data_IF_932368987682
#
_entry.id   IF_932368987682
#
_cell.length_a   1.000
_cell.length_b   1.000
_cell.length_c   1.000
_cell.angle_alpha   90.00
_cell.angle_beta   90.00
_cell.angle_gamma   90.00
#
_symmetry.space_group_name_H-M   'P 1'
#
loop_
_entity.id
_entity.type
_entity.pdbx_description
1 polymer ?
#
# COMPACT_ATOMS: atom_id res chain seq x y z
N UNK A 1 -4.40 -18.75 3.15
CA UNK A 1 -3.13 -17.74 1.84
C UNK A 1 -2.94 -17.20 2.48
N UNK A 2 -1.55 -17.27 2.08
CA UNK A 2 -0.14 -16.88 1.90
C UNK A 2 0.20 -16.15 0.78
N UNK A 3 1.39 -15.27 0.92
CA UNK A 3 2.06 -14.68 -0.36
C UNK A 3 3.22 -14.93 0.04
N UNK A 4 3.55 -15.18 -2.08
CA UNK A 4 5.66 -15.07 -1.58
C UNK A 4 5.86 -14.44 -2.93
N UNK A 5 6.16 -13.18 -2.78
CA UNK A 5 6.81 -12.08 -3.50
C UNK A 5 8.57 -11.42 -3.40
N UNK A 6 8.58 -12.50 -3.05
CA UNK A 6 10.49 -11.22 -2.33
C UNK A 6 11.31 -12.79 -3.12
N UNK A 7 12.52 -11.85 -3.55
CA UNK A 7 13.45 -13.00 -4.22
C UNK A 7 14.35 -13.45 -2.93
N UNK A 8 14.40 -12.69 -1.49
CA UNK A 8 14.51 -13.03 -0.72
C UNK A 8 13.94 -14.74 -0.04
N UNK A 9 14.35 -15.77 0.25
CA UNK A 9 13.25 -16.49 0.10
C UNK A 9 13.28 -17.38 1.36
N UNK A 10 14.33 -16.89 2.35
CA UNK A 10 14.34 -17.26 3.81
C UNK A 10 12.40 -17.13 4.45
N UNK A 11 11.74 -16.30 4.27
CA UNK A 11 10.94 -16.41 4.99
C UNK A 11 9.88 -17.47 4.37
N UNK A 12 10.24 -17.71 3.32
CA UNK A 12 9.46 -18.31 2.08
C UNK A 12 9.82 -19.53 2.47
N UNK A 13 10.94 -20.48 2.66
CA UNK A 13 10.97 -21.59 2.84
C UNK A 13 10.19 -22.21 4.33
N UNK A 14 10.00 -21.12 5.45
CA UNK A 14 9.67 -21.67 6.81
C UNK A 14 8.33 -21.95 6.28
N UNK A 15 7.44 -20.98 5.68
CA UNK A 15 6.16 -20.98 5.06
C UNK A 15 6.14 -22.35 4.27
N UNK A 16 6.55 -23.30 2.86
CA UNK A 16 7.01 -24.29 2.29
C UNK A 16 6.85 -25.50 3.48
N UNK A 17 7.98 -25.18 4.47
CA UNK A 17 8.17 -26.78 5.32
C UNK A 17 6.69 -26.71 5.87
N UNK A 18 5.96 -25.77 6.25
CA UNK A 18 4.36 -26.24 7.11
C UNK A 18 3.29 -26.58 5.92
N UNK A 19 3.52 -26.46 4.99
CA UNK A 19 2.38 -26.83 3.84
C UNK A 19 2.50 -28.62 3.28
N UNK A 20 1.62 -28.85 3.20
CA UNK A 20 1.24 -30.17 2.35
C UNK A 20 1.38 -29.72 0.90
N UNK A 21 2.34 -30.51 0.14
CA UNK A 21 2.28 -30.36 -1.19
C UNK A 21 0.99 -30.94 -1.76
N UNK A 22 0.54 -31.77 -1.45
CA UNK A 22 -0.59 -32.32 -2.16
C UNK A 22 -1.79 -31.63 -1.82
N UNK A 23 -2.19 -30.48 -0.71
CA UNK A 23 -3.42 -29.43 -0.60
C UNK A 23 -2.90 -28.46 -0.97
N UNK A 24 -1.62 -28.15 -1.84
CA UNK A 24 -1.45 -26.70 -1.92
C UNK A 24 -1.13 -25.95 -3.32
N UNK A 25 -2.09 -25.25 -3.67
CA UNK A 25 -2.18 -24.80 -4.83
C UNK A 25 -1.23 -23.63 -4.81
N UNK A 26 -0.99 -23.15 -5.67
CA UNK A 26 -0.15 -21.89 -6.18
C UNK A 26 -0.29 -20.95 -7.06
N UNK A 27 -0.96 -20.04 -6.92
CA UNK A 27 -1.35 -19.45 -7.40
C UNK A 27 -0.14 -18.12 -8.01
N UNK A 28 0.31 -18.02 -9.40
CA UNK A 28 1.23 -17.00 -9.98
C UNK A 28 -0.15 -16.05 -10.81
N UNK A 29 0.57 -15.20 -10.51
CA UNK A 29 0.27 -13.82 -10.78
C UNK A 29 1.08 -13.05 -11.13
N UNK A 30 1.32 -12.52 -12.64
CA UNK A 30 2.27 -11.86 -13.07
C UNK A 30 1.85 -11.65 -14.84
N UNK A 31 1.33 -10.02 -15.19
CA UNK A 31 1.40 -9.92 -16.63
C UNK A 31 2.25 -9.88 -17.63
N UNK A 32 2.92 -10.01 -17.64
CA UNK A 32 4.16 -10.67 -18.65
C UNK A 32 4.31 -12.04 -18.03
N UNK A 33 4.40 -12.64 -17.37
CA UNK A 33 4.79 -13.83 -16.99
C UNK A 33 6.44 -14.00 -17.33
N UNK A 34 7.27 -12.82 -17.00
CA UNK A 34 8.67 -12.58 -17.57
C UNK A 34 9.24 -12.17 -16.17
N UNK A 35 8.91 -11.86 -15.54
CA UNK A 35 9.34 -11.03 -14.01
C UNK A 35 10.11 -12.28 -13.30
N UNK A 36 11.24 -12.02 -12.99
CA UNK A 36 12.68 -12.77 -12.20
C UNK A 36 12.27 -13.21 -10.81
N UNK A 37 11.78 -12.17 -10.37
CA UNK A 37 11.19 -12.67 -9.02
C UNK A 37 9.70 -13.59 -8.91
N UNK A 38 8.86 -13.57 -9.94
CA UNK A 38 7.93 -14.35 -9.94
C UNK A 38 8.45 -16.05 -10.41
N UNK A 39 9.75 -15.46 -11.67
CA UNK A 39 10.25 -17.63 -12.23
C UNK A 39 11.41 -17.65 -11.18
N UNK A 40 11.77 -17.42 -10.52
CA UNK A 40 12.77 -17.58 -9.46
C UNK A 40 11.84 -18.41 -8.33
N UNK A 41 10.97 -17.87 -7.88
CA UNK A 41 10.16 -18.30 -6.78
C UNK A 41 9.51 -19.61 -7.40
N UNK A 42 8.85 -19.58 -8.88
CA UNK A 42 8.32 -20.98 -9.37
C UNK A 42 9.54 -21.76 -9.64
N UNK A 43 10.66 -21.48 -9.87
CA UNK A 43 12.09 -22.68 -9.65
C UNK A 43 11.66 -23.29 -8.54
N UNK A 44 11.70 -22.42 -7.21
CA UNK A 44 11.99 -23.12 -6.03
C UNK A 44 11.12 -24.00 -5.62
N UNK A 45 9.50 -23.41 -5.87
CA UNK A 45 8.58 -24.22 -5.45
C UNK A 45 8.84 -25.69 -6.29
N UNK A 46 8.64 -25.68 -7.44
CA UNK A 46 9.01 -26.37 -8.09
C UNK A 46 10.09 -27.77 -7.79
N UNK A 47 11.30 -27.30 -7.13
CA UNK A 47 12.09 -28.16 -6.41
C UNK A 47 11.61 -28.65 -5.45
N UNK A 48 11.55 -27.90 -4.28
CA UNK A 48 10.25 -27.93 -3.48
C UNK A 48 9.51 -29.28 -3.54
N UNK A 49 8.51 -29.09 -4.30
CA UNK A 49 7.09 -29.92 -4.32
C UNK A 49 8.15 -31.38 -5.16
N UNK A 50 9.18 -31.22 -5.86
CA UNK A 50 9.93 -32.70 -6.52
C UNK A 50 10.72 -33.28 -5.13
N UNK A 51 10.63 -33.05 -3.72
CA UNK A 51 10.97 -33.71 -3.12
C UNK A 51 10.44 -34.57 -2.16
N UNK A 52 8.96 -34.37 -2.57
CA UNK A 52 7.89 -35.29 -1.95
C UNK A 52 7.14 -36.39 -3.04
N UNK A 53 7.79 -36.02 -4.46
CA UNK A 53 7.06 -37.28 -5.19
C UNK A 53 7.43 -36.99 -6.72
N UNK A 54 8.88 -37.96 -6.81
CA UNK A 54 9.29 -38.57 -8.43
C UNK A 54 8.80 -38.05 -9.09
N UNK A 55 7.28 -38.82 -9.59
CA UNK A 55 6.72 -39.22 -10.16
C UNK A 55 5.41 -38.23 -10.37
N UNK A 56 5.14 -36.84 -9.53
CA UNK A 56 4.44 -36.25 -9.64
C UNK A 56 4.38 -34.93 -10.65
N UNK A 57 3.46 -34.43 -11.85
CA UNK A 57 3.21 -33.68 -12.43
C UNK A 57 3.01 -32.49 -11.72
N UNK A 58 4.10 -31.80 -11.04
CA UNK A 58 4.16 -30.71 -10.13
C UNK A 58 3.45 -29.18 -10.63
N UNK A 59 3.09 -29.36 -11.87
CA UNK A 59 2.48 -28.40 -12.75
C UNK A 59 1.20 -28.24 -12.43
N UNK A 60 0.42 -29.30 -11.98
CA UNK A 60 -0.91 -29.41 -11.70
C UNK A 60 -1.56 -28.47 -9.94
N UNK A 61 -0.13 -28.60 -9.99
CA UNK A 61 -0.45 -27.26 -8.54
C UNK A 61 -0.20 -25.82 -8.80
N UNK A 62 -0.02 -25.80 -9.92
CA UNK A 62 -0.40 -23.81 -9.89
C UNK A 62 -1.57 -23.79 -11.27
N UNK A 63 -1.93 -22.59 -10.92
CA UNK A 63 -2.57 -21.93 -11.38
C UNK A 63 -2.16 -20.21 -12.47
N UNK A 64 -2.22 -20.20 -13.07
CA UNK A 64 -1.76 -18.55 -13.83
C UNK A 64 -2.54 -17.89 -14.03
N UNK A 65 -2.40 -16.28 -13.54
CA UNK A 65 -2.92 -15.43 -13.49
C UNK A 65 -2.25 -14.17 -14.43
N UNK A 66 -2.31 -14.18 -15.78
CA UNK A 66 -1.70 -13.55 -16.82
C UNK A 66 -2.14 -13.17 -17.84
N UNK A 67 -1.21 -11.62 -18.73
CA UNK A 67 -2.17 -11.74 -19.82
C UNK A 67 -1.00 -12.35 -21.57
N UNK A 68 0.05 -13.01 -20.76
CA UNK A 68 0.83 -13.79 -21.45
C UNK A 68 0.70 -15.32 -21.46
N UNK A 69 -0.31 -15.89 -21.81
CA UNK A 69 -0.62 -17.50 -21.89
C UNK A 69 0.28 -18.33 -22.34
N UNK A 70 1.03 -17.32 -23.59
CA UNK A 70 2.13 -18.13 -24.52
C UNK A 70 3.13 -18.60 -23.29
N UNK A 71 3.57 -17.87 -22.40
CA UNK A 71 4.89 -17.98 -21.58
C UNK A 71 4.05 -19.00 -20.31
N UNK A 72 3.00 -18.97 -19.64
CA UNK A 72 2.55 -19.92 -18.83
C UNK A 72 2.33 -21.18 -19.50
N UNK A 73 1.98 -21.44 -20.92
CA UNK A 73 2.08 -22.77 -21.36
C UNK A 73 3.91 -23.10 -21.26
N UNK A 74 4.52 -22.52 -21.55
CA UNK A 74 5.95 -22.52 -22.06
C UNK A 74 6.59 -23.63 -20.72
N UNK A 75 6.28 -23.18 -19.57
CA UNK A 75 6.54 -23.56 -18.04
C UNK A 75 5.91 -24.60 -17.98
N UNK A 76 4.96 -25.63 -18.43
CA UNK A 76 4.31 -26.68 -18.46
C UNK A 76 2.73 -26.52 -17.46
N UNK A 77 2.27 -25.19 -17.63
CA UNK A 77 0.59 -24.71 -16.78
C UNK A 77 -0.45 -25.25 -17.75
N UNK A 78 -1.07 -26.32 -17.35
CA UNK A 78 -2.32 -25.97 -18.55
C UNK A 78 -3.30 -25.01 -18.96
N UNK A 79 -3.86 -24.99 -19.98
CA UNK A 79 -4.69 -24.04 -20.59
C UNK A 79 -5.90 -23.75 -19.63
N UNK A 80 -6.26 -24.57 -19.30
CA UNK A 80 -7.41 -24.95 -18.04
C UNK A 80 -6.88 -23.89 -16.42
N UNK A 81 -5.72 -24.21 -16.61
CA UNK A 81 -5.35 -23.41 -15.15
C UNK A 81 -4.84 -21.66 -15.48
N UNK A 82 -4.73 -21.23 -16.85
CA UNK A 82 -4.58 -20.10 -16.96
C UNK A 82 -5.99 -19.55 -17.44
N UNK A 83 -6.10 -18.14 -16.07
CA UNK A 83 -6.95 -17.44 -16.11
C UNK A 83 -6.10 -16.27 -16.70
N UNK A 84 -6.87 -15.53 -18.02
CA UNK A 84 -6.27 -14.49 -18.68
C UNK A 84 -6.33 -12.95 -18.15
N UNK A 85 -5.49 -11.76 -17.84
CA UNK A 85 -6.28 -10.74 -17.94
C UNK A 85 -5.88 -9.78 -18.88
N UNK A 86 -6.53 -8.62 -19.20
CA UNK A 86 -6.50 -7.69 -19.85
C UNK A 86 -5.08 -6.58 -20.10
N UNK A 87 -4.54 -6.68 -21.55
CA UNK A 87 -3.09 -5.75 -21.51
C UNK A 87 -3.39 -4.49 -21.12
N UNK A 88 -4.29 -3.72 -20.96
CA UNK A 88 -4.44 -2.45 -20.56
C UNK A 88 -4.61 -2.17 -19.03
N UNK A 89 -4.57 -3.41 -18.19
CA UNK A 89 -4.90 -3.41 -16.44
C UNK A 89 -3.70 -3.44 -16.63
N UNK A 90 -3.14 -2.33 -15.45
CA UNK A 90 -2.08 -2.06 -14.09
C UNK A 90 -1.98 -2.75 -13.11
N UNK A 91 -1.01 -3.06 -12.93
CA UNK A 91 -1.17 -4.18 -11.45
C UNK A 91 -1.74 -3.34 -9.99
N UNK A 92 -1.50 -2.26 -10.06
CA UNK A 92 -1.72 -1.38 -9.18
C UNK A 92 -3.05 -1.24 -8.93
N UNK A 93 -4.36 -1.50 -10.30
CA UNK A 93 -5.29 -1.27 -10.54
C UNK A 93 -6.21 -2.35 -10.73
N UNK A 94 -5.49 -3.81 -10.30
CA UNK A 94 -6.16 -5.06 -10.87
C UNK A 94 -6.73 -5.60 -9.73
N UNK A 95 -6.85 -5.62 -8.48
CA UNK A 95 -7.68 -6.00 -7.65
C UNK A 95 -9.10 -6.42 -7.92
N UNK A 96 -9.79 -5.77 -9.25
CA UNK A 96 -10.98 -5.73 -9.36
C UNK A 96 -11.23 -6.77 -10.40
N UNK A 97 -9.91 -7.85 -11.02
CA UNK A 97 -10.02 -8.69 -12.31
C UNK A 97 -9.58 -9.88 -11.49
N UNK A 98 -9.37 -10.49 -12.24
CA UNK A 98 -8.91 -12.32 -12.25
C UNK A 98 -7.40 -12.51 -11.23
N UNK A 99 -6.53 -11.10 -10.88
CA UNK A 99 -5.83 -11.30 -10.05
C UNK A 99 -6.62 -11.42 -8.52
N UNK A 100 -7.56 -11.66 -7.95
CA UNK A 100 -8.20 -11.40 -7.37
C UNK A 100 -9.17 -12.91 -7.03
N UNK A 101 -8.45 -14.00 -7.77
CA UNK A 101 -8.81 -15.38 -7.34
C UNK A 101 -8.44 -15.59 -5.99
N UNK A 102 -6.86 -15.91 -5.87
CA UNK A 102 -6.77 -15.54 -4.51
C UNK A 102 -7.81 -15.44 -3.45
N UNK A 103 -8.07 -14.01 -3.39
CA UNK A 103 -9.17 -13.11 -2.36
C UNK A 103 -10.44 -13.69 -2.76
N UNK A 104 -10.69 -14.20 -3.70
CA UNK A 104 -12.43 -14.82 -4.17
C UNK A 104 -12.09 -16.54 -3.36
N UNK A 105 -11.30 -17.21 -3.37
CA UNK A 105 -11.08 -18.19 -3.00
C UNK A 105 -11.21 -18.39 -1.13
N UNK A 106 -10.53 -17.11 -0.60
CA UNK A 106 -10.48 -16.88 0.76
C UNK A 106 -12.02 -16.16 1.36
N UNK A 107 -12.30 -15.42 0.79
CA UNK A 107 -13.51 -14.60 1.09
C UNK A 107 -15.04 -15.10 0.94
N UNK A 108 -14.78 -16.15 -0.41
CA UNK A 108 -16.15 -16.46 -0.92
C UNK A 108 -16.39 -15.76 -1.86
N UNK A 109 -17.32 -15.99 -3.11
CA UNK A 109 -17.62 -15.04 -3.96
C UNK A 109 -18.64 -14.11 -4.11
N UNK A 110 -19.37 -14.55 -2.86
CA UNK A 110 -20.37 -13.62 -2.40
C UNK A 110 -19.69 -12.45 -1.82
N UNK A 111 -19.01 -12.16 -1.10
CA UNK A 111 -18.33 -11.40 -0.35
C UNK A 111 -17.25 -10.56 -1.31
N UNK A 112 -16.98 -11.24 -2.31
CA UNK A 112 -16.29 -10.54 -3.67
C UNK A 112 -17.18 -9.69 -4.34
N UNK A 113 -18.27 -10.39 -4.45
CA UNK A 113 -19.51 -10.08 -5.20
C UNK A 113 -19.44 -8.47 -4.50
N UNK A 114 -19.84 -8.47 -3.12
CA UNK A 114 -20.08 -7.10 -2.14
C UNK A 114 -19.05 -6.15 -2.50
N UNK A 115 -17.69 -6.63 -2.26
CA UNK A 115 -16.79 -5.73 -2.68
C UNK A 115 -16.86 -5.04 -4.11
N UNK A 116 -17.05 -5.78 -5.20
CA UNK A 116 -17.20 -5.10 -6.41
C UNK A 116 -18.46 -4.36 -6.71
N UNK A 117 -19.11 -4.79 -5.88
CA UNK A 117 -21.06 -3.58 -6.02
C UNK A 117 -20.17 -2.26 -4.69
N UNK A 118 -19.21 -2.67 -3.69
CA UNK A 118 -18.87 -0.89 -3.28
C UNK A 118 -17.79 -0.39 -4.24
N UNK A 119 -17.21 -1.28 -5.29
CA UNK A 119 -16.42 -0.51 -5.65
C UNK A 119 -17.45 0.42 -6.91
N UNK A 120 -18.27 -0.06 -7.32
CA UNK A 120 -19.67 0.35 -8.47
C UNK A 120 -20.05 1.68 -8.03
N UNK A 121 -20.64 1.72 -6.34
CA UNK A 121 -20.98 2.43 -5.70
C UNK A 121 -20.31 3.97 -5.82
N UNK A 122 -18.88 3.80 -5.30
CA UNK A 122 -18.19 5.12 -5.78
C UNK A 122 -18.02 5.06 -6.59
N UNK A 123 -17.94 4.80 -8.13
CA UNK A 123 -17.98 5.12 -9.54
C UNK A 123 -19.15 5.76 -9.69
N UNK A 124 -20.25 5.52 -9.13
CA UNK A 124 -21.56 5.87 -9.20
C UNK A 124 -21.37 7.54 -8.59
N UNK A 125 -20.96 7.58 -7.71
CA UNK A 125 -20.80 8.64 -6.56
C UNK A 125 -20.09 9.46 -7.33
N UNK A 126 -18.80 9.42 -7.87
CA UNK A 126 -17.49 9.48 -8.66
C UNK A 126 -18.48 10.34 -10.53
N UNK A 127 -18.83 9.49 -10.82
CA UNK A 127 -19.58 10.18 -12.12
C UNK A 127 -20.91 10.99 -12.08
N UNK A 128 -21.45 10.83 -11.06
CA UNK A 128 -23.00 11.65 -10.73
C UNK A 128 -22.66 13.11 -9.69
N UNK A 129 -21.86 12.88 -8.83
CA UNK A 129 -21.75 14.12 -7.81
C UNK A 129 -21.11 15.40 -8.47
N UNK A 130 -21.79 16.46 -7.77
CA UNK A 130 -21.06 17.89 -8.20
C UNK A 130 -19.68 17.82 -7.36
N UNK A 131 -18.73 18.30 -7.97
CA UNK A 131 -18.14 18.51 -7.68
C UNK A 131 -17.41 19.31 -5.92
N UNK A 132 -18.32 19.76 -5.72
CA UNK A 132 -18.16 20.02 -4.36
C UNK A 132 -18.80 19.26 -3.36
N UNK A 133 -19.45 17.65 -3.72
CA UNK A 133 -19.77 16.98 -3.14
C UNK A 133 -19.58 15.63 -3.31
N UNK A 134 -18.35 15.47 -4.39
CA UNK A 134 -17.28 14.37 -4.96
C UNK A 134 -16.12 14.14 -3.69
N UNK A 135 -16.41 13.02 -3.36
CA UNK A 135 -15.04 12.73 -2.40
C UNK A 135 -13.83 12.51 -2.53
N UNK A 136 -14.08 12.16 -3.65
CA UNK A 136 -12.62 11.13 -4.62
C UNK A 136 -12.14 13.59 -5.35
N UNK A 137 -12.80 13.88 -5.47
CA UNK A 137 -12.48 15.28 -5.90
C UNK A 137 -12.17 16.14 -5.18
N UNK A 138 -12.81 16.11 -3.73
CA UNK A 138 -11.92 16.86 -2.64
C UNK A 138 -11.03 16.22 -2.42
N UNK A 139 -10.89 15.13 -2.01
CA UNK A 139 -9.39 14.94 -1.24
C UNK A 139 -8.31 14.97 -2.79
N UNK A 140 -8.87 15.03 -3.68
CA UNK A 140 -7.47 15.15 -5.08
C UNK A 140 -7.33 16.62 -5.03
N UNK A 141 -8.50 17.67 -4.72
CA UNK A 141 -7.96 19.19 -4.48
C UNK A 141 -7.26 19.45 -3.23
N UNK A 142 -7.47 19.31 -2.17
CA UNK A 142 -6.95 19.07 -1.33
C UNK A 142 -5.85 18.41 -1.37
N UNK A 143 -5.07 17.25 -1.61
CA UNK A 143 -3.78 16.91 -1.63
C UNK A 143 -3.18 17.89 -2.38
N UNK A 144 -3.62 17.95 -3.70
CA UNK A 144 -2.76 19.07 -4.60
C UNK A 144 -2.33 20.68 -3.90
N UNK A 145 -3.45 20.95 -3.23
CA UNK A 145 -3.65 22.49 -2.53
C UNK A 145 -1.99 21.98 -1.13
N UNK A 146 -2.41 21.34 -0.79
CA UNK A 146 -1.66 21.53 0.16
C UNK A 146 -0.14 20.91 0.31
N UNK A 147 0.36 20.11 -1.14
CA UNK A 147 1.33 20.18 -1.64
C UNK A 147 1.95 21.23 -2.24
N UNK A 148 1.10 21.82 -3.04
CA UNK A 148 1.73 23.07 -4.04
C UNK A 148 2.30 24.28 -2.95
N UNK A 149 1.13 24.72 -2.35
CA UNK A 149 0.83 25.98 -1.05
C UNK A 149 1.22 25.57 0.01
N UNK A 150 1.15 24.51 0.65
CA UNK A 150 1.83 24.29 2.13
C UNK A 150 2.93 23.68 1.99
N UNK A 151 3.22 23.50 1.42
CA UNK A 151 4.74 22.08 0.81
C UNK A 151 4.49 21.09 1.48
N UNK A 152 3.09 20.67 1.83
CA UNK A 152 3.40 19.32 2.57
C UNK A 152 4.06 17.88 1.16
N UNK A 153 4.78 17.67 2.03
CA UNK A 153 5.56 16.49 0.58
C UNK A 153 5.45 15.12 1.21
N UNK A 154 4.29 14.93 2.14
CA UNK A 154 4.22 13.46 2.21
C UNK A 154 2.34 13.35 3.26
N UNK A 155 1.63 12.58 2.68
CA UNK A 155 0.29 12.29 3.13
C UNK A 155 -0.08 10.66 4.34
N UNK A 156 -0.09 11.07 5.32
CA UNK A 156 -0.74 9.97 6.05
C UNK A 156 -1.94 9.66 6.28
N UNK A 157 -1.84 8.16 5.92
CA UNK A 157 -2.91 7.34 6.35
C UNK A 157 -3.05 6.21 7.19
N UNK A 158 -3.85 6.54 8.28
CA UNK A 158 -4.14 5.56 9.62
C UNK A 158 -5.56 5.08 9.63
N UNK A 159 -5.41 3.84 9.54
CA UNK A 159 -6.61 3.06 10.03
C UNK A 159 -6.70 2.20 11.19
N UNK A 160 -7.46 2.47 12.10
CA UNK A 160 -7.83 2.77 13.36
C UNK A 160 -8.36 0.62 13.67
N UNK A 161 -9.22 0.53 12.36
CA UNK A 161 -9.75 -1.41 12.42
C UNK A 161 -8.07 -2.07 12.29
N UNK A 162 -7.81 -2.94 12.58
CA UNK A 162 -6.51 -3.73 12.50
C UNK A 162 -6.89 -4.31 11.50
N UNK A 163 -7.92 -4.98 10.66
CA UNK A 163 -8.07 -5.31 9.33
C UNK A 163 -7.79 -4.69 8.61
N UNK A 164 -7.55 -3.18 8.78
CA UNK A 164 -6.90 -2.43 7.40
C UNK A 164 -5.67 -1.66 8.00
N UNK A 165 -4.76 -2.58 8.72
CA UNK A 165 -3.36 -2.50 8.89
C UNK A 165 -2.45 -2.08 7.84
N UNK A 166 -3.09 -2.79 6.33
CA UNK A 166 -1.77 -2.86 5.51
C UNK A 166 -2.68 -1.68 4.36
N UNK A 167 -3.71 -0.75 4.49
CA UNK A 167 -4.26 0.03 3.87
C UNK A 167 -3.25 1.01 3.31
N UNK A 168 -2.54 1.58 3.90
CA UNK A 168 -1.12 2.57 3.72
C UNK A 168 -0.62 1.60 2.52
N UNK A 169 0.35 0.50 2.97
CA UNK A 169 0.78 0.07 1.59
C UNK A 169 0.41 -0.02 0.34
N UNK A 170 -1.19 0.03 0.05
CA UNK A 170 -2.21 -0.68 -0.78
C UNK A 170 -1.70 1.06 -1.33
N UNK A 171 -1.98 2.20 -0.68
CA UNK A 171 -2.18 3.51 -1.68
C UNK A 171 -0.69 4.04 -1.69
N UNK A 172 -0.03 3.68 -1.23
CA UNK A 172 1.07 3.93 -1.29
C UNK A 172 1.93 3.71 -2.46
N UNK A 173 1.65 2.47 -3.03
CA UNK A 173 2.31 1.63 -4.00
C UNK A 173 0.98 2.50 -5.23
N UNK A 174 -0.57 2.39 -5.09
CA UNK A 174 -0.99 3.30 -5.88
C UNK A 174 -1.11 4.45 -6.53
N UNK A 175 -0.66 5.86 -4.96
CA UNK A 175 -0.67 6.96 -5.47
C UNK A 175 0.50 6.95 -5.90
N UNK A 176 1.94 7.06 -5.31
CA UNK A 176 3.35 7.10 -5.48
C UNK A 176 3.68 6.86 -7.04
N UNK A 177 3.57 5.56 -7.39
CA UNK A 177 3.64 4.81 -8.60
C UNK A 177 2.95 5.38 -9.59
N UNK A 178 1.69 5.48 -9.12
CA UNK A 178 0.96 6.91 -10.44
C UNK A 178 1.19 8.02 -10.92
N UNK A 179 1.66 8.88 -9.43
CA UNK A 179 1.96 10.12 -9.40
C UNK A 179 3.26 10.45 -9.53
N UNK A 180 4.24 9.51 -9.19
CA UNK A 180 5.26 10.15 -8.80
C UNK A 180 6.30 10.20 -10.40
N UNK A 181 5.89 11.49 -10.49
CA UNK A 181 6.53 11.89 -11.77
C UNK A 181 6.54 13.45 -12.11
N UNK A 182 7.54 13.68 -13.08
CA UNK A 182 8.17 15.06 -13.27
C UNK A 182 8.17 15.56 -14.44
N UNK A 183 6.87 14.77 -15.59
CA UNK A 183 7.26 15.09 -16.73
C UNK A 183 5.46 15.10 -17.19
N UNK A 184 5.09 15.40 -17.89
CA UNK A 184 3.54 15.71 -18.38
C UNK A 184 3.15 15.33 -19.42
N UNK A 185 2.10 14.84 -20.23
CA UNK A 185 1.43 14.14 -20.96
C UNK A 185 2.26 14.29 -22.41
N UNK A 186 2.64 16.05 -22.19
CA UNK A 186 3.03 16.72 -23.47
C UNK A 186 4.75 16.72 -23.78
N UNK A 187 5.13 15.64 -22.67
CA UNK A 187 6.85 15.80 -22.28
C UNK A 187 7.39 16.66 -22.21
N UNK A 188 6.75 17.99 -20.91
CA UNK A 188 7.61 18.58 -20.77
C UNK A 188 7.38 18.77 -18.94
N UNK A 189 8.27 19.07 -18.44
CA UNK A 189 8.70 19.34 -17.10
C UNK A 189 7.42 20.07 -16.26
N UNK A 190 6.76 19.57 -14.96
CA UNK A 190 5.61 19.62 -14.31
C UNK A 190 6.15 21.07 -13.73
N UNK A 191 5.64 22.13 -13.71
CA UNK A 191 6.24 23.06 -12.57
C UNK A 191 5.48 22.67 -10.98
N UNK A 192 4.42 21.98 -10.81
CA UNK A 192 3.57 21.92 -9.68
C UNK A 192 4.39 20.73 -8.65
N UNK A 193 4.20 20.70 -7.43
CA UNK A 193 4.95 19.79 -6.41
C UNK A 193 3.77 17.78 -6.56
N UNK A 194 4.54 17.01 -7.52
CA UNK A 194 3.34 15.89 -7.53
C UNK A 194 4.29 14.76 -7.19
N UNK A 195 3.89 13.62 -6.77
CA UNK A 195 3.70 12.72 -6.10
C UNK A 195 4.08 12.68 -4.78
N UNK A 196 2.88 12.77 -3.60
CA UNK A 196 3.30 12.77 -2.19
C UNK A 196 4.19 11.32 -1.61
N UNK A 197 4.79 11.72 -0.67
CA UNK A 197 4.90 10.38 -0.17
C UNK A 197 3.79 9.73 0.81
N UNK A 198 3.36 8.67 0.60
CA UNK A 198 2.53 8.41 1.02
C UNK A 198 2.67 7.35 1.90
N UNK A 199 2.53 7.16 3.32
CA UNK A 199 3.41 6.51 4.63
C UNK A 199 1.98 6.20 5.59
N UNK A 200 2.25 5.41 6.91
CA UNK A 200 1.37 5.04 7.27
C UNK A 200 1.92 4.06 8.07
N UNK A 201 0.37 4.01 9.11
CA UNK A 201 0.26 2.42 10.27
C UNK A 201 -0.68 2.71 10.83
N UNK A 202 -0.76 1.69 11.80
CA UNK A 202 -2.26 1.41 12.20
C UNK A 202 -2.22 2.33 13.56
N UNK A 203 -3.33 2.78 13.73
CA UNK A 203 -3.86 4.28 14.34
C UNK A 203 -3.41 4.33 15.87
N UNK A 204 -3.86 3.44 16.88
CA UNK A 204 -3.80 3.55 18.06
C UNK A 204 -1.91 2.90 18.25
N UNK A 205 -1.37 1.82 17.62
CA UNK A 205 -0.19 1.25 17.71
C UNK A 205 0.88 2.72 17.28
N UNK A 206 0.52 3.76 16.32
CA UNK A 206 1.25 4.16 15.95
C UNK A 206 1.58 5.58 16.90
N UNK A 207 0.85 5.59 17.55
CA UNK A 207 1.47 5.95 19.00
C UNK A 207 2.57 6.29 19.48
N UNK A 208 3.33 4.88 19.44
CA UNK A 208 4.72 4.54 20.26
C UNK A 208 5.37 4.98 19.50
N UNK A 209 5.42 5.90 18.04
CA UNK A 209 6.19 5.45 16.99
C UNK A 209 6.31 7.14 16.17
N UNK A 210 5.37 7.79 15.82
CA UNK A 210 5.45 9.13 14.98
C UNK A 210 4.45 10.09 15.25
N UNK A 211 3.42 9.84 16.06
CA UNK A 211 2.74 10.61 16.91
C UNK A 211 3.02 11.84 17.55
N UNK A 212 4.44 11.78 17.83
CA UNK A 212 5.23 12.99 18.81
C UNK A 212 5.66 13.82 17.50
N UNK A 213 5.97 13.43 16.60
CA UNK A 213 6.31 14.67 15.13
C UNK A 213 4.89 15.02 14.74
N UNK A 214 3.83 14.52 14.64
CA UNK A 214 2.55 14.61 13.91
C UNK A 214 2.07 15.88 15.11
N UNK A 215 2.19 15.73 16.61
CA UNK A 215 1.48 16.64 17.28
C UNK A 215 2.30 17.93 17.69
N UNK A 216 3.71 17.66 17.91
CA UNK A 216 4.59 18.80 18.24
C UNK A 216 5.32 19.36 17.35
N UNK A 217 5.72 18.25 16.13
CA UNK A 217 6.83 18.66 14.87
C UNK A 217 6.07 19.72 13.99
N UNK A 218 7.13 20.59 13.98
CA UNK A 218 7.19 21.76 12.91
C UNK A 218 6.96 21.28 11.46
N UNK A 219 6.26 20.18 10.93
CA UNK A 219 6.47 19.62 9.80
C UNK A 219 4.71 19.28 9.47
N UNK A 220 4.18 20.26 8.14
CA UNK A 220 2.72 19.76 7.55
C UNK A 220 2.61 18.35 6.68
N UNK A 221 1.47 17.84 7.71
CA UNK A 221 1.37 16.67 7.10
C UNK A 221 0.19 16.37 7.16
N UNK A 222 -0.99 16.58 6.20
CA UNK A 222 -2.19 15.93 5.90
C UNK A 222 -2.36 14.69 6.34
N UNK A 223 -3.74 14.23 6.65
CA UNK A 223 -3.62 12.45 7.36
C UNK A 223 -4.97 12.59 7.24
N UNK A 224 -5.04 11.06 6.42
CA UNK A 224 -6.16 10.31 6.71
C UNK A 224 -6.48 9.65 7.85
N UNK A 225 -7.59 9.90 8.55
CA UNK A 225 -8.27 8.90 9.59
C UNK A 225 -9.02 7.93 9.51
N UNK A 226 -9.28 6.41 9.17
CA UNK A 226 -10.32 5.87 9.01
C UNK A 226 -10.35 4.89 10.29
N UNK A 227 -11.90 4.88 11.05
CA UNK A 227 -12.54 3.96 11.39
C UNK A 227 -14.06 3.81 11.20
N UNK A 228 -14.31 2.59 11.65
CA UNK A 228 -15.70 2.38 11.71
C UNK A 228 -16.69 2.59 13.03
N UNK A 229 -17.50 2.74 12.37
CA UNK A 229 -18.75 3.10 13.83
C UNK A 229 -18.90 1.99 14.67
N UNK A 230 -18.90 0.69 13.98
CA UNK A 230 -19.21 -0.53 14.78
C UNK A 230 -18.02 -1.56 14.44
N UNK A 231 -17.97 -1.97 15.94
CA UNK A 231 -16.61 -2.94 15.89
C UNK A 231 -17.50 -4.53 14.91
N UNK A 232 -16.47 -5.28 14.25
CA UNK A 232 -16.43 -6.58 13.96
C UNK A 232 -16.10 -7.38 15.15
N UNK A 233 -15.52 -7.34 15.71
CA UNK A 233 -15.08 -8.42 17.12
C UNK A 233 -14.53 -7.38 18.55
N UNK A 234 -14.89 -8.20 19.42
CA UNK A 234 -14.49 -7.77 20.63
C UNK A 234 -15.51 -6.99 21.16
N UNK A 235 -15.52 -6.55 22.48
CA UNK A 235 -16.00 -5.79 23.01
C UNK A 235 -16.67 -4.58 23.02
N UNK A 236 -17.42 -4.03 23.44
CA UNK A 236 -18.08 -2.68 22.60
C UNK A 236 -17.79 -1.46 23.55
N UNK A 237 -16.82 -1.81 24.58
CA UNK A 237 -15.96 -0.80 25.12
C UNK A 237 -14.48 -0.55 25.00
N UNK A 238 -13.72 -1.79 24.17
CA UNK A 238 -13.19 -2.11 23.67
C UNK A 238 -12.90 -0.99 22.32
N UNK A 239 -14.17 -0.62 21.53
CA UNK A 239 -14.44 -0.13 20.69
C UNK A 239 -14.21 1.22 20.70
N UNK A 240 -15.24 1.50 22.15
CA UNK A 240 -15.14 2.95 22.31
C UNK A 240 -14.12 3.75 22.66
N UNK A 241 -13.30 2.61 23.28
CA UNK A 241 -11.44 3.62 23.79
C UNK A 241 -10.99 3.90 22.72
N UNK A 242 -11.22 3.04 21.49
CA UNK A 242 -10.28 2.66 20.18
C UNK A 242 -10.91 4.18 19.58
N UNK A 243 -12.29 4.31 19.38
CA UNK A 243 -12.94 5.18 18.64
C UNK A 243 -12.58 6.82 19.97
N UNK A 244 -12.60 7.10 21.25
CA UNK A 244 -12.17 8.00 22.16
C UNK A 244 -11.05 8.37 21.20
N UNK A 245 -9.70 7.20 21.13
CA UNK A 245 -8.13 7.85 20.91
C UNK A 245 -8.47 7.88 19.45
N UNK A 246 -8.80 8.08 18.56
CA UNK A 246 -9.19 8.11 16.86
C UNK A 246 -9.96 9.73 17.02
N UNK A 247 -10.78 9.78 17.76
CA UNK A 247 -10.95 11.82 18.27
C UNK A 247 -10.15 12.13 18.77
N UNK A 248 -9.89 11.71 19.56
CA UNK A 248 -8.39 12.83 20.54
C UNK A 248 -7.72 13.52 19.52
N UNK A 249 -6.89 12.42 18.73
CA UNK A 249 -5.78 12.87 17.96
C UNK A 249 -6.22 13.97 16.92
N UNK A 250 -7.59 13.56 16.10
CA UNK A 250 -8.22 14.38 15.32
C UNK A 250 -8.24 15.61 16.03
N UNK A 251 -8.63 15.90 17.24
CA UNK A 251 -8.96 17.42 18.14
C UNK A 251 -7.72 17.87 18.15
N UNK A 252 -6.78 17.45 18.70
CA UNK A 252 -5.76 17.66 19.09
C UNK A 252 -5.01 18.38 17.57
N UNK A 253 -4.57 17.36 16.90
CA UNK A 253 -4.09 18.26 14.93
C UNK A 253 -5.07 19.50 14.75
N UNK A 254 -6.53 19.35 15.36
CA UNK A 254 -7.07 20.51 14.41
C UNK A 254 -7.15 21.66 15.48
N UNK A 255 -6.80 21.59 16.79
CA UNK A 255 -7.59 22.73 17.91
C UNK A 255 -6.41 22.70 18.45
N UNK A 256 -5.07 22.34 18.25
CA UNK A 256 -4.14 22.05 19.29
C UNK A 256 -4.38 21.65 20.84
N UNK A 257 -3.38 22.17 21.45
CA UNK A 257 -3.48 22.60 23.30
C UNK A 257 -3.06 23.65 24.29
N UNK A 258 -3.67 24.53 24.64
CA UNK A 258 -3.67 25.31 24.72
C UNK A 258 -2.88 25.69 25.94
N UNK A 259 -2.49 26.97 26.53
CA UNK A 259 -1.34 26.87 27.13
C UNK A 259 -2.23 26.90 28.63
N UNK A 260 -3.66 27.88 28.79
CA UNK A 260 -4.49 27.70 29.86
C UNK A 260 -4.43 25.82 30.07
N UNK A 261 -4.75 24.86 28.83
CA UNK A 261 -4.93 23.25 29.24
C UNK A 261 -3.57 22.66 30.13
N UNK A 262 -2.42 23.36 28.94
CA UNK A 262 -1.08 22.91 29.62
C UNK A 262 -0.72 23.72 30.99
N UNK A 263 -1.19 24.09 31.33
CA UNK A 263 -0.52 24.95 32.77
C UNK A 263 -1.84 24.00 33.58
N UNK A 264 -2.95 23.53 33.43
CA UNK A 264 -3.32 22.76 34.03
C UNK A 264 -3.32 21.41 34.47
N UNK A 265 -2.89 21.00 33.38
CA UNK A 265 -2.19 19.80 33.08
C UNK A 265 -0.76 19.62 33.88
N UNK A 266 0.00 20.64 33.74
CA UNK A 266 1.14 20.92 34.38
C UNK A 266 1.17 20.57 36.18
N UNK A 267 0.01 21.57 36.51
CA UNK A 267 -0.64 21.23 38.07
C UNK A 267 -1.28 19.90 38.55
N UNK A 268 -1.98 19.11 37.73
CA UNK A 268 -2.17 17.89 37.96
C UNK A 268 -1.24 16.95 38.05
N UNK A 269 -0.85 16.90 37.14
CA UNK A 269 0.80 15.84 36.40
C UNK A 269 2.02 15.95 36.99
N UNK A 270 2.47 16.94 36.68
CA UNK A 270 3.95 17.24 36.59
C UNK A 270 4.73 18.17 37.66
N UNK A 271 3.69 18.75 38.40
CA UNK A 271 3.65 19.91 39.24
C UNK A 271 5.28 19.24 40.72
N UNK A 272 4.85 18.13 40.87
CA UNK A 272 5.66 17.34 42.04
C UNK A 272 6.82 16.43 41.79
N UNK A 273 6.87 16.96 40.18
CA UNK A 273 8.30 16.40 39.24
C UNK A 273 9.77 16.95 39.45
N UNK A 274 9.77 18.04 39.80
CA UNK A 274 10.90 18.57 39.92
C UNK A 274 11.52 19.17 38.78
N UNK A 275 10.37 19.29 37.76
CA UNK A 275 10.95 19.45 36.39
C UNK A 275 10.65 21.62 36.50
N UNK A 276 11.45 21.78 35.17
CA UNK A 276 10.89 23.29 35.24
C UNK A 276 10.14 23.21 34.57
N UNK A 277 8.99 24.35 35.34
CA UNK A 277 7.34 24.69 34.91
C UNK A 277 7.26 25.00 33.35
N UNK A 278 7.89 26.42 33.03
CA UNK A 278 7.92 27.35 31.84
C UNK A 278 8.18 26.18 31.00
N UNK A 279 9.05 25.06 30.60
CA UNK A 279 9.77 24.48 29.81
C UNK A 279 8.66 23.34 29.62
N UNK A 280 8.64 22.75 30.21
CA UNK A 280 7.29 21.74 30.79
C UNK A 280 5.79 22.47 30.19
N UNK A 281 5.65 23.51 30.50
CA UNK A 281 4.22 24.04 29.99
C UNK A 281 4.30 24.01 28.40
N UNK A 282 5.51 24.92 28.11
CA UNK A 282 5.99 25.07 26.15
C UNK A 282 5.53 24.03 25.52
N UNK A 283 6.46 22.74 26.28
CA UNK A 283 6.17 21.97 25.50
C UNK A 283 4.78 20.82 25.31
N UNK A 284 3.94 21.21 26.32
CA UNK A 284 2.37 20.53 26.48
C UNK A 284 1.99 21.27 25.52
N UNK A 285 2.03 22.83 25.04
CA UNK A 285 1.30 23.32 24.52
C UNK A 285 1.22 22.63 22.73
N UNK A 286 0.25 23.04 22.10
CA UNK A 286 0.54 22.20 20.58
C UNK A 286 -0.27 23.02 19.73
N UNK A 287 0.29 23.36 18.30
CA UNK A 287 -0.08 24.56 17.61
C UNK A 287 -1.74 24.46 17.13
N UNK A 288 -1.86 22.97 16.95
CA UNK A 288 -3.01 22.94 15.80
C UNK A 288 -2.69 22.69 14.24
N UNK A 289 -4.27 23.10 13.83
CA UNK A 289 -4.21 23.75 12.46
C UNK A 289 -3.66 22.82 11.53
N UNK A 290 -3.38 21.37 11.49
CA UNK A 290 -2.78 20.33 10.42
C UNK A 290 -4.23 19.99 9.99
N UNK A 291 -4.02 19.31 9.10
CA UNK A 291 -5.19 19.24 7.96
C UNK A 291 -5.70 17.48 8.14
N UNK A 292 -6.67 17.20 8.88
CA UNK A 292 -7.00 15.63 9.09
C UNK A 292 -8.59 15.87 8.31
N UNK A 293 -8.27 14.26 7.73
CA UNK A 293 -9.56 14.10 6.68
C UNK A 293 -10.10 12.61 7.18
N UNK A 294 -11.36 12.33 7.97
CA UNK A 294 -12.25 11.58 8.99
C UNK A 294 -13.30 10.59 8.20
N UNK A 295 -12.77 9.51 7.96
CA UNK A 295 -13.46 8.63 7.24
C UNK A 295 -14.41 8.09 8.22
N UNK A 296 -15.62 7.72 8.13
CA UNK A 296 -16.48 7.08 9.14
C UNK A 296 -17.34 6.03 8.54
N UNK A 297 -16.90 5.03 8.55
CA UNK A 297 -17.43 3.71 7.61
C UNK A 297 -18.18 3.47 8.84
N UNK A 298 -19.24 2.94 7.81
CA UNK A 298 -20.97 2.36 8.79
C UNK A 298 -20.23 1.14 9.40
N UNK A 299 -19.97 0.44 8.97
CA UNK A 299 -19.22 -0.68 9.78
C UNK A 299 -17.91 -1.13 8.37
N UNK A 300 -17.13 -1.74 8.71
CA UNK A 300 -16.09 -2.69 7.77
C UNK A 300 -16.74 -3.97 7.27
N UNK A 301 -17.46 -3.90 5.97
CA UNK A 301 -17.28 -4.80 5.14
C UNK A 301 -16.99 -5.04 3.96
N UNK A 302 -16.91 -5.99 3.10
CA UNK A 302 -16.11 -6.20 1.92
C UNK A 302 -17.45 -4.76 0.71
N UNK A 303 -18.29 -4.72 0.78
CA UNK A 303 -18.86 -3.28 0.24
C UNK A 303 -18.18 -1.96 0.52
N UNK A 304 -17.86 -2.12 1.66
CA UNK A 304 -17.25 -0.55 2.70
C UNK A 304 -15.44 -0.86 2.01
N UNK A 305 -15.20 -1.91 2.34
CA UNK A 305 -13.96 -1.67 1.61
C UNK A 305 -12.88 -1.92 0.09
N UNK A 306 -14.40 -2.07 -0.80
CA UNK A 306 -14.51 -1.52 -2.37
C UNK A 306 -14.55 -0.01 -2.04
N UNK A 307 -15.81 0.36 -1.71
CA UNK A 307 -16.10 1.64 -1.91
C UNK A 307 -14.45 2.87 -1.65
N UNK A 308 -14.10 2.15 -0.11
CA UNK A 308 -13.04 3.15 -0.22
C UNK A 308 -11.76 3.31 -0.91
N UNK A 309 -11.14 1.96 -1.33
CA UNK A 309 -11.05 1.97 -2.40
C UNK A 309 -10.61 2.12 -3.82
N UNK A 310 -11.47 2.28 -4.62
CA UNK A 310 -12.05 3.06 -5.61
C UNK A 310 -12.27 4.47 -4.77
N UNK A 311 -12.23 4.87 -4.33
CA UNK A 311 -12.57 6.33 -3.82
C UNK A 311 -10.83 6.82 -3.89
N UNK A 312 -10.23 6.15 -3.94
CA UNK A 312 -8.51 6.33 -3.64
C UNK A 312 -7.89 6.16 -5.12
N UNK A 313 -8.01 5.26 -6.21
CA UNK A 313 -8.14 5.06 -6.89
C UNK A 313 -8.46 6.27 -7.80
N UNK A 314 -9.81 6.73 -7.67
CA UNK A 314 -10.44 7.80 -8.63
C UNK A 314 -9.89 9.02 -7.73
N UNK A 315 -9.55 9.59 -6.64
CA UNK A 315 -8.82 10.68 -6.28
C UNK A 315 -7.14 10.35 -7.02
N UNK A 316 -6.67 9.52 -6.82
CA UNK A 316 -5.17 9.46 -7.37
C UNK A 316 -5.51 9.66 -9.20
N UNK A 317 -6.36 9.13 -9.80
CA UNK A 317 -6.45 9.62 -11.33
C UNK A 317 -7.12 11.30 -11.39
N UNK A 318 -7.75 11.61 -10.69
CA UNK A 318 -7.88 13.24 -10.23
C UNK A 318 -7.10 14.15 -10.23
N UNK A 319 -5.78 13.70 -8.93
CA UNK A 319 -4.61 13.95 -9.01
C UNK A 319 -3.27 14.25 -10.57
N UNK A 320 -3.66 13.23 -10.65
CA UNK A 320 -2.68 13.01 -12.33
C UNK A 320 -3.33 14.05 -13.29
N UNK A 321 -4.80 14.22 -13.51
CA UNK A 321 -5.93 15.39 -13.89
C UNK A 321 -4.85 16.59 -13.85
N UNK A 322 -4.92 16.77 -12.54
CA UNK A 322 -4.43 17.71 -11.99
C UNK A 322 -2.98 18.52 -12.22
N UNK A 323 -2.03 17.63 -12.11
CA UNK A 323 -0.72 17.52 -12.35
C UNK A 323 -0.21 17.44 -13.85
N UNK A 324 -1.51 17.19 -14.77
CA UNK A 324 -1.42 16.93 -15.88
C UNK A 324 -0.72 15.43 -16.60
N UNK A 325 -0.38 14.92 -15.70
CA UNK A 325 0.22 13.47 -15.82
C UNK A 325 -0.20 12.28 -16.25
N UNK A 326 0.47 11.05 -16.47
CA UNK A 326 -1.03 10.21 -17.44
C UNK A 326 -0.35 9.30 -15.77
N UNK A 327 -1.23 8.77 -15.10
CA UNK A 327 -1.44 7.97 -13.59
C UNK A 327 -1.32 6.88 -13.85
N UNK A 328 -1.39 5.75 -15.16
CA UNK A 328 -1.80 4.61 -15.46
C UNK A 328 -0.37 4.13 -15.84
N UNK A 329 1.13 4.54 -16.35
CA UNK A 329 1.86 4.15 -16.60
C UNK A 329 3.59 4.32 -15.48
N UNK A 330 4.40 3.77 -15.69
CA UNK A 330 5.45 3.62 -14.88
C UNK A 330 6.75 3.24 -15.07
N UNK A 331 7.58 4.03 -16.46
CA UNK A 331 8.61 3.80 -16.87
C UNK A 331 9.76 4.00 -16.26
N UNK A 332 9.97 4.59 -14.75
CA UNK A 332 11.24 4.74 -14.38
C UNK A 332 11.19 3.24 -13.66
N UNK A 333 10.52 2.64 -13.72
CA UNK A 333 10.64 1.14 -12.89
C UNK A 333 11.29 0.28 -14.09
N UNK A 334 10.63 0.63 -15.25
CA UNK A 334 11.83 -0.36 -16.23
C UNK A 334 12.83 -0.53 -16.14
N UNK A 335 13.60 0.77 -16.36
CA UNK A 335 15.05 0.78 -16.01
C UNK A 335 15.75 0.32 -15.14
N UNK A 336 14.95 0.59 -14.00
CA UNK A 336 15.79 -0.21 -12.68
C UNK A 336 15.53 -1.86 -12.87
N UNK A 337 14.51 -2.47 -13.91
CA UNK A 337 14.72 -4.19 -14.04
C UNK A 337 15.53 -3.85 -15.20
N UNK A 338 15.44 -3.71 -16.12
CA UNK A 338 16.86 -3.87 -17.45
C UNK A 338 18.32 -3.77 -16.34
N UNK A 339 19.08 -2.76 -15.53
CA UNK A 339 20.00 -2.30 -15.26
C UNK A 339 20.27 -3.69 -14.17
N UNK A 340 19.09 -4.32 -13.47
CA UNK A 340 19.36 -5.13 -12.52
C UNK A 340 19.61 -6.43 -13.50
N UNK A 341 18.87 -6.93 -14.50
CA UNK A 341 19.57 -8.04 -15.56
C UNK A 341 20.85 -7.83 -16.06
N UNK A 342 21.35 -6.63 -16.18
CA UNK A 342 22.59 -6.19 -16.71
C UNK A 342 23.38 -6.86 -15.77
N UNK A 343 23.70 -6.18 -14.62
CA UNK A 343 24.42 -6.38 -13.09
C UNK A 343 24.09 -7.94 -13.29
N UNK A 344 22.99 -8.52 -12.93
CA UNK A 344 23.06 -9.74 -12.96
C UNK A 344 23.92 -10.43 -13.73
N UNK A 345 24.00 -10.52 -14.96
CA UNK A 345 24.91 -11.10 -16.09
C UNK A 345 26.33 -10.95 -15.76
N UNK A 346 26.89 -9.81 -15.42
CA UNK A 346 27.83 -9.28 -15.05
C UNK A 346 28.56 -10.11 -13.85
N UNK A 347 27.47 -10.44 -12.76
CA UNK A 347 27.79 -10.85 -11.45
C UNK A 347 28.21 -12.74 -11.94
N UNK A 348 27.20 -13.24 -12.86
CA UNK A 348 27.54 -14.70 -12.96
C UNK A 348 28.58 -14.60 -14.02
N UNK A 349 29.03 -13.85 -14.97
CA UNK A 349 29.92 -13.82 -15.98
C UNK A 349 31.29 -13.64 -15.11
N UNK A 350 31.48 -12.71 -13.82
CA UNK A 350 32.66 -12.39 -13.26
C UNK A 350 32.61 -14.52 -11.93
N UNK A 351 32.05 -14.79 -11.36
CA UNK A 351 32.11 -16.04 -10.69
C UNK A 351 32.39 -17.00 -11.55
N UNK A 352 32.43 -17.38 -13.27
CA UNK A 352 32.85 -17.90 -14.00
C UNK A 352 34.13 -17.82 -14.68
N UNK A 353 34.79 -16.96 -14.05
CA UNK A 353 35.92 -16.09 -14.31
C UNK A 353 36.48 -16.13 -16.00
N UNK A 354 35.36 -15.28 -16.57
CA UNK A 354 35.05 -15.32 -18.06
C UNK A 354 35.44 -13.42 -18.27
N UNK A 355 35.62 -12.66 -17.59
CA UNK A 355 35.49 -11.14 -18.00
C UNK A 355 35.85 -10.36 -16.60
N UNK A 356 36.81 -9.34 -16.96
CA UNK A 356 36.87 -7.94 -16.32
C UNK A 356 35.81 -6.92 -16.30
N UNK A 357 35.22 -6.74 -14.94
CA UNK A 357 34.28 -6.01 -14.66
C UNK A 357 34.98 -4.77 -13.79
N UNK A 358 34.96 -3.64 -14.58
CA UNK A 358 35.32 -2.46 -13.58
C UNK A 358 34.15 -1.86 -12.63
N UNK A 359 33.59 -2.73 -11.54
CA UNK A 359 32.66 -2.18 -10.80
C UNK A 359 33.27 -2.83 -9.69
N UNK A 360 33.72 -1.85 -8.70
CA UNK A 360 34.10 -2.52 -7.29
C UNK A 360 33.36 -2.96 -6.53
N UNK A 361 32.14 -2.49 -6.02
CA UNK A 361 30.99 -3.06 -5.57
C UNK A 361 30.78 -4.28 -5.52
N UNK A 362 30.81 -4.79 -6.81
CA UNK A 362 30.31 -6.21 -7.63
C UNK A 362 31.96 -7.29 -7.89
N UNK A 363 32.98 -6.55 -7.20
CA UNK A 363 34.11 -7.32 -6.88
C UNK A 363 33.73 -7.81 -5.52
N UNK A 364 33.87 -6.75 -4.78
CA UNK A 364 33.58 -6.89 -2.95
C UNK A 364 32.70 -8.05 -2.84
N UNK A 365 31.61 -7.64 -3.77
CA UNK A 365 30.64 -8.99 -3.14
C UNK A 365 30.91 -10.24 -3.88
N UNK A 366 31.89 -10.68 -4.89
CA UNK A 366 31.99 -11.50 -4.88
C UNK A 366 33.36 -12.51 -4.19
N UNK A 367 34.04 -11.50 -4.06
CA UNK A 367 35.63 -12.25 -2.90
C UNK A 367 34.90 -12.42 -1.57
#
# INVERSE_FOLDING_TARGET
LHFISNLDFTENMDLLNSLDPNKTLFIVVSKSFKTIETLENIKKIKFWLKKYSKNYNVMQNFLAVTENESEAKKLGINQRNIIKIWEWLGGRYSIWSGVSIGLIIAIGYNNFSKFLYGAQKADEHFSKKQYKYNIPVIMALLSFYYSNYFSAQSHLILPYNYRLRFLHDHIQQLEMESNGKSIDINGKNISSKAGNIVWGGSGSCSQHSFYQLLHQGNVFIPADFIISKKTDSGSQDNHDMLFSNFLSHIKILNSGFSMSDAQKLYEEKFANQGLQKDLVIKNLMLGGKKPTNAFLLKKLSPEALGELLAYYEHKTYVLGLLYGINSFDQWAVEIGKIKAKEIYRNIKLLKNKNKKINSKIIKKYIS
#
